data_IF_511249355084
#
_entry.id   IF_511249355084
#
_cell.length_a   1.000
_cell.length_b   1.000
_cell.length_c   1.000
_cell.angle_alpha   90.00
_cell.angle_beta   90.00
_cell.angle_gamma   90.00
#
_symmetry.space_group_name_H-M   'P 1'
#
loop_
_entity.id
_entity.type
_entity.pdbx_description
1 polymer ?
#
# COMPACT_ATOMS: atom_id res chain seq x y z
N UNK A 1 -10.25 -3.33 -4.01
CA UNK A 1 -9.45 -4.91 -3.86
C UNK A 1 -8.79 -5.40 -3.09
N UNK A 2 -8.89 -6.37 -2.18
CA UNK A 2 -8.31 -6.65 -0.99
C UNK A 2 -6.87 -6.81 -0.83
N UNK A 3 -6.05 -6.13 -0.43
CA UNK A 3 -4.62 -6.59 0.02
C UNK A 3 -4.03 -7.20 0.80
N UNK A 4 -3.42 -8.22 0.82
CA UNK A 4 -2.23 -8.79 2.11
C UNK A 4 -1.23 -8.21 2.58
N UNK A 5 -1.14 -8.01 3.21
CA UNK A 5 0.27 -7.69 4.20
C UNK A 5 0.78 -8.82 4.60
N UNK A 6 2.09 -9.04 5.01
CA UNK A 6 2.74 -10.60 5.59
C UNK A 6 3.80 -9.38 6.16
N UNK A 7 4.47 -9.95 7.32
CA UNK A 7 5.88 -9.94 7.84
C UNK A 7 6.80 -11.17 7.44
N UNK A 8 8.19 -11.01 6.81
CA UNK A 8 8.91 -11.54 5.91
C UNK A 8 10.10 -11.28 6.78
N UNK A 9 10.95 -12.59 6.74
CA UNK A 9 13.00 -11.94 7.31
C UNK A 9 13.33 -11.35 5.93
N UNK A 10 14.21 -10.45 6.21
CA UNK A 10 15.26 -10.16 4.96
C UNK A 10 15.79 -11.44 3.76
N UNK A 11 16.39 -12.60 4.71
CA UNK A 11 17.27 -13.40 3.53
C UNK A 11 15.66 -13.95 2.40
N UNK A 12 14.54 -14.01 2.86
CA UNK A 12 13.09 -14.37 1.83
C UNK A 12 13.03 -13.74 1.05
N UNK A 13 12.74 -12.33 1.55
CA UNK A 13 12.57 -10.87 0.76
C UNK A 13 13.71 -10.72 -0.17
N UNK A 14 15.12 -11.32 -0.07
CA UNK A 14 15.71 -10.87 -1.20
C UNK A 14 16.26 -12.03 -2.54
N UNK A 15 15.61 -12.80 -2.01
CA UNK A 15 15.04 -14.59 -2.89
C UNK A 15 13.78 -14.64 -3.76
N UNK A 16 12.91 -13.93 -3.41
CA UNK A 16 11.88 -13.24 -3.96
C UNK A 16 12.08 -12.18 -5.04
N UNK A 17 13.01 -11.10 -4.58
CA UNK A 17 13.36 -10.30 -5.55
C UNK A 17 14.24 -11.06 -6.37
N UNK A 18 14.94 -12.14 -6.47
CA UNK A 18 15.89 -12.58 -7.61
C UNK A 18 15.18 -13.40 -7.80
N UNK A 19 13.78 -13.88 -7.47
CA UNK A 19 13.05 -15.11 -8.61
C UNK A 19 13.41 -16.57 -8.00
N UNK A 20 14.50 -16.71 -7.18
CA UNK A 20 14.99 -18.13 -6.42
C UNK A 20 13.38 -18.70 -5.72
N UNK A 21 12.80 -17.76 -4.46
CA UNK A 21 11.52 -17.92 -4.21
C UNK A 21 10.40 -18.30 -4.57
N UNK A 22 9.91 -18.86 -5.78
CA UNK A 22 8.24 -19.13 -6.20
C UNK A 22 7.53 -19.14 -5.14
N UNK A 23 7.75 -19.91 -4.12
CA UNK A 23 6.89 -20.37 -3.07
C UNK A 23 7.15 -19.72 -1.84
N UNK A 24 5.87 -18.34 -1.06
CA UNK A 24 6.27 -18.07 0.04
C UNK A 24 5.37 -19.08 0.78
N UNK A 25 6.18 -19.60 1.88
CA UNK A 25 4.84 -20.69 3.49
C UNK A 25 4.88 -19.77 4.60
N UNK A 26 3.27 -20.47 4.71
CA UNK A 26 2.59 -20.23 6.02
C UNK A 26 1.95 -21.30 6.08
N UNK A 27 1.29 -21.51 7.18
CA UNK A 27 0.23 -22.00 7.73
C UNK A 27 -1.17 -22.11 7.82
N UNK A 28 -1.44 -20.53 6.93
CA UNK A 28 -2.64 -20.28 6.80
C UNK A 28 -2.78 -19.84 5.50
N UNK A 29 -4.22 -19.16 5.48
CA UNK A 29 -4.47 -18.47 3.94
C UNK A 29 -5.31 -17.20 4.11
N UNK A 30 -5.40 -16.26 3.63
CA UNK A 30 -7.16 -15.30 3.59
C UNK A 30 -7.87 -16.16 2.84
N UNK A 31 -9.50 -15.82 3.39
CA UNK A 31 -10.38 -16.48 3.13
C UNK A 31 -11.50 -15.39 2.25
N UNK A 32 -11.92 -15.64 1.67
CA UNK A 32 -12.73 -14.70 0.28
C UNK A 32 -11.90 -13.62 -0.06
N UNK A 33 -11.00 -14.12 -0.35
CA UNK A 33 -10.05 -13.55 -1.61
C UNK A 33 -9.88 -13.73 -3.09
N UNK A 34 -10.16 -13.09 -4.40
CA UNK A 34 -10.16 -13.42 -5.62
C UNK A 34 -8.54 -13.27 -5.77
N UNK A 35 -8.47 -14.04 -6.81
CA UNK A 35 -7.01 -14.19 -7.22
C UNK A 35 -7.36 -13.52 -8.81
N UNK A 36 -6.08 -12.97 -9.22
CA UNK A 36 -4.46 -12.08 -8.29
C UNK A 36 -4.91 -11.60 -7.32
N UNK A 37 -4.15 -11.65 -6.31
CA UNK A 37 -4.43 -10.61 -4.99
C UNK A 37 -2.71 -10.24 -4.88
N UNK A 38 -2.94 -8.36 -4.22
CA UNK A 38 -1.45 -8.03 -4.02
C UNK A 38 -1.24 -8.24 -2.93
N UNK A 39 0.18 -8.87 -2.26
CA UNK A 39 0.94 -8.97 -1.03
C UNK A 39 1.45 -8.06 -1.17
N UNK A 40 1.60 -7.14 0.40
CA UNK A 40 2.67 -6.16 0.84
C UNK A 40 3.38 -6.86 1.64
N UNK A 41 5.01 -6.23 1.67
CA UNK A 41 5.78 -7.17 2.25
C UNK A 41 6.17 -6.12 3.68
N UNK A 42 6.20 -6.27 4.68
CA UNK A 42 6.72 -5.94 5.80
C UNK A 42 8.57 -6.78 6.25
N UNK A 43 9.70 -6.16 5.87
CA UNK A 43 10.75 -6.64 6.24
C UNK A 43 11.21 -6.49 7.83
N UNK A 44 11.21 -7.57 8.53
CA UNK A 44 11.12 -7.55 9.55
C UNK A 44 13.05 -6.51 10.23
N UNK A 45 12.50 -5.84 11.08
CA UNK A 45 13.48 -5.00 11.36
C UNK A 45 13.75 -3.49 10.47
N UNK A 46 12.90 -3.39 9.40
CA UNK A 46 12.83 -2.37 8.25
C UNK A 46 12.39 -1.39 8.25
N UNK A 47 11.42 -2.16 7.79
CA UNK A 47 9.85 -1.81 7.58
C UNK A 47 8.99 -2.18 5.92
N UNK A 48 7.89 -1.87 5.43
CA UNK A 48 7.09 -2.38 4.82
C UNK A 48 8.45 -1.48 3.41
N UNK A 49 8.87 -2.83 2.18
CA UNK A 49 10.46 -2.55 1.43
C UNK A 49 9.77 -2.79 0.00
N UNK A 50 8.15 -3.50 -0.27
CA UNK A 50 7.78 -4.50 -1.50
C UNK A 50 6.83 -4.98 -1.32
N UNK A 51 6.37 -5.43 -2.95
CA UNK A 51 4.97 -6.56 -2.74
C UNK A 51 5.46 -7.46 -4.07
N UNK A 52 4.44 -8.19 -4.26
CA UNK A 52 4.32 -9.12 -4.82
C UNK A 52 2.72 -9.48 -5.69
N UNK A 53 2.93 -9.84 -6.49
CA UNK A 53 1.49 -10.46 -7.10
C UNK A 53 1.40 -12.33 -6.76
N UNK A 54 0.10 -12.46 -5.81
CA UNK A 54 -0.10 -13.78 -5.51
C UNK A 54 -1.34 -14.20 -6.31
N UNK A 55 -0.90 -15.45 -7.25
CA UNK A 55 -2.08 -15.91 -8.67
C UNK A 55 -2.81 -16.95 -8.26
N UNK A 56 -1.84 -17.77 -7.30
CA UNK A 56 -2.60 -18.61 -6.58
C UNK A 56 -2.08 -19.42 -5.43
N UNK A 57 -2.67 -20.13 -4.10
CA UNK A 57 -2.03 -21.06 -3.32
C UNK A 57 -2.34 -22.41 -3.24
N UNK A 58 -1.43 -23.21 -2.96
CA UNK A 58 -1.03 -24.60 -3.05
C UNK A 58 -1.43 -25.25 -1.66
N UNK A 59 -1.91 -26.03 -1.23
CA UNK A 59 -2.12 -26.50 0.23
C UNK A 59 -1.75 -28.11 0.16
N UNK A 60 -0.60 -27.92 0.52
CA UNK A 60 -0.52 -30.18 0.38
C UNK A 60 0.65 -30.31 1.89
N UNK A 61 0.89 -31.12 2.54
CA UNK A 61 1.58 -31.80 3.71
C UNK A 61 2.78 -32.32 2.96
N UNK A 62 3.10 -32.44 1.29
CA UNK A 62 4.05 -32.91 0.62
C UNK A 62 5.22 -31.98 1.24
N UNK A 63 6.53 -31.99 1.37
CA UNK A 63 7.22 -30.88 1.84
C UNK A 63 8.21 -30.87 0.83
N UNK A 64 8.33 -32.14 0.13
CA UNK A 64 9.39 -31.65 -1.05
C UNK A 64 8.86 -30.91 -1.75
N UNK A 65 7.76 -31.55 -2.34
CA UNK A 65 7.26 -30.91 -3.47
C UNK A 65 7.16 -29.14 -3.43
N UNK A 66 7.21 -28.62 -2.05
CA UNK A 66 7.03 -27.09 -1.30
C UNK A 66 8.37 -26.91 -1.49
N UNK A 67 9.41 -27.78 -1.01
CA UNK A 67 11.08 -27.78 -1.12
C UNK A 67 11.53 -27.18 -2.62
N UNK A 68 11.17 -27.47 -3.36
CA UNK A 68 11.55 -27.23 -4.88
C UNK A 68 11.48 -25.92 -5.21
N UNK A 69 10.82 -25.22 -4.83
CA UNK A 69 10.18 -23.75 -5.38
C UNK A 69 10.21 -23.19 -3.94
N UNK A 70 10.51 -23.38 -2.81
CA UNK A 70 10.77 -22.32 -1.67
C UNK A 70 11.56 -21.98 -1.03
N UNK A 71 12.96 -22.61 -1.67
CA UNK A 71 14.20 -22.43 -1.17
C UNK A 71 14.72 -22.94 0.33
N UNK A 72 14.13 -24.09 0.96
CA UNK A 72 13.46 -24.06 2.21
C UNK A 72 13.77 -25.46 2.17
N UNK A 73 14.43 -26.72 3.25
CA UNK A 73 14.05 -28.10 2.96
C UNK A 73 13.22 -28.56 3.49
N UNK A 74 13.03 -29.81 2.81
CA UNK A 74 12.18 -30.54 3.46
C UNK A 74 11.71 -31.11 4.85
N UNK A 75 12.90 -30.79 5.65
CA UNK A 75 13.27 -30.78 7.34
C UNK A 75 12.99 -29.57 8.09
N UNK A 76 13.17 -28.43 7.66
CA UNK A 76 12.93 -27.21 8.21
C UNK A 76 11.25 -26.69 7.81
N UNK A 77 10.26 -27.28 6.35
CA UNK A 77 9.34 -27.31 6.46
C UNK A 77 8.33 -28.19 7.14
N UNK A 78 9.19 -29.18 7.75
CA UNK A 78 8.13 -30.89 8.73
C UNK A 78 8.35 -29.34 10.28
N UNK A 79 9.46 -29.24 10.85
CA UNK A 79 9.64 -28.55 11.76
C UNK A 79 8.99 -27.15 11.92
N UNK A 80 8.47 -26.30 10.82
CA UNK A 80 7.87 -25.50 10.47
C UNK A 80 6.45 -26.03 11.06
N UNK A 81 6.21 -26.98 10.60
CA UNK A 81 4.28 -27.05 10.42
C UNK A 81 4.19 -27.66 11.77
N UNK A 82 4.86 -28.62 12.02
CA UNK A 82 4.67 -29.46 12.87
C UNK A 82 5.88 -29.55 15.17
N UNK A 83 6.26 -28.43 14.40
CA UNK A 83 7.59 -28.46 15.97
C UNK A 83 6.48 -28.06 17.09
N UNK A 84 5.81 -27.90 16.98
CA UNK A 84 5.24 -27.06 17.91
C UNK A 84 3.88 -27.87 18.75
N UNK A 85 3.62 -29.22 17.66
CA UNK A 85 1.94 -29.58 18.16
C UNK A 85 1.99 -31.20 17.92
N UNK A 86 2.90 -31.84 18.19
CA UNK A 86 3.18 -33.31 18.03
C UNK A 86 2.31 -34.25 16.73
N UNK A 87 1.94 -33.26 15.87
CA UNK A 87 1.43 -33.80 14.69
C UNK A 87 2.25 -34.06 13.58
N UNK A 88 2.45 -34.65 12.53
CA UNK A 88 3.28 -35.16 11.87
C UNK A 88 3.04 -34.72 10.25
N UNK A 89 1.23 -34.86 9.98
CA UNK A 89 0.59 -34.45 8.71
C UNK A 89 0.05 -32.92 8.44
N UNK A 90 1.05 -31.89 8.97
CA UNK A 90 -0.22 -31.03 9.32
C UNK A 90 0.31 -29.81 7.50
N UNK A 91 -0.39 -29.97 7.23
CA UNK A 91 -0.69 -28.90 5.58
C UNK A 91 -0.08 -27.58 5.58
N UNK A 92 1.40 -27.43 4.68
CA UNK A 92 1.04 -26.10 4.85
C UNK A 92 0.53 -25.40 3.61
N UNK A 93 0.84 -23.66 3.25
CA UNK A 93 -0.04 -23.17 2.16
C UNK A 93 1.78 -22.73 1.47
N UNK A 94 1.78 -23.14 0.17
CA UNK A 94 2.50 -22.13 -0.71
C UNK A 94 1.74 -21.29 -1.01
N UNK A 95 2.26 -20.28 -1.15
CA UNK A 95 1.75 -18.60 -1.72
C UNK A 95 2.62 -18.62 -2.80
N UNK A 96 1.89 -18.52 -4.16
CA UNK A 96 2.41 -18.39 -5.27
C UNK A 96 3.19 -17.09 -5.54
N UNK A 97 4.51 -16.93 -5.78
CA UNK A 97 5.33 -15.11 -6.37
C UNK A 97 4.87 -15.28 -8.01
N UNK A 98 4.12 -14.84 -8.34
CA UNK A 98 3.69 -14.97 -9.62
C UNK A 98 5.10 -14.42 -10.36
N UNK A 99 5.89 -15.02 -10.90
CA UNK A 99 7.06 -14.09 -11.76
C UNK A 99 6.87 -12.69 -12.35
N UNK A 100 7.98 -11.87 -12.25
CA UNK A 100 7.54 -10.49 -12.65
C UNK A 100 7.21 -9.44 -11.74
N UNK A 101 6.46 -10.06 -10.84
CA UNK A 101 5.67 -9.27 -10.09
C UNK A 101 6.19 -8.68 -8.95
N UNK A 102 6.91 -9.56 -8.40
CA UNK A 102 7.96 -8.95 -6.77
C UNK A 102 8.70 -7.50 -7.11
N UNK A 103 8.43 -6.39 -5.96
CA UNK A 103 9.20 -4.99 -6.24
C UNK A 103 9.29 -4.59 -5.09
N UNK A 104 10.17 -3.88 -5.42
CA UNK A 104 11.28 -3.49 -4.28
C UNK A 104 10.60 -1.98 -4.14
N UNK A 105 10.08 -1.12 -3.10
CA UNK A 105 9.84 0.38 -3.07
C UNK A 105 11.32 1.75 -2.79
N UNK A 106 11.17 2.29 -3.42
CA UNK A 106 12.14 3.28 -2.77
C UNK A 106 12.42 3.41 -2.08
N UNK A 107 11.87 3.48 -1.05
CA UNK A 107 12.30 3.28 0.68
C UNK A 107 11.30 2.44 1.28
N UNK A 108 11.74 2.20 2.54
CA UNK A 108 11.11 1.56 3.63
C UNK A 108 10.18 2.08 4.53
N UNK A 109 9.10 2.11 4.38
CA UNK A 109 8.15 2.62 4.88
C UNK A 109 7.61 2.02 6.35
N UNK A 110 7.41 2.79 7.27
CA UNK A 110 6.51 2.36 8.66
C UNK A 110 5.54 1.54 8.55
N UNK A 111 4.71 1.23 9.27
CA UNK A 111 4.09 0.03 9.03
C UNK A 111 2.51 0.50 9.54
N UNK A 112 2.81 1.54 10.30
CA UNK A 112 1.14 2.45 10.18
C UNK A 112 0.68 3.50 8.88
N UNK A 113 1.52 3.57 8.15
CA UNK A 113 1.08 3.51 6.28
C UNK A 113 0.03 2.61 5.62
N UNK A 114 0.24 1.60 5.96
CA UNK A 114 -0.57 0.15 5.79
C UNK A 114 -1.88 0.27 6.89
N UNK A 115 -1.87 1.31 7.71
CA UNK A 115 -3.24 1.26 8.79
C UNK A 115 -3.23 0.34 10.10
N UNK A 116 -1.84 -0.29 10.04
CA UNK A 116 -2.01 -1.25 11.08
C UNK A 116 -0.80 -0.82 12.40
N UNK A 117 -0.97 -1.04 13.18
CA UNK A 117 -0.26 -0.73 14.24
C UNK A 117 1.01 -1.72 14.94
N UNK A 118 1.04 -2.67 14.46
CA UNK A 118 2.05 -3.55 14.70
C UNK A 118 2.61 -4.46 13.58
N UNK A 119 3.20 -5.33 13.38
CA UNK A 119 3.48 -5.98 11.69
C UNK A 119 2.60 -7.52 12.13
N UNK A 120 2.15 -7.99 11.35
CA UNK A 120 1.04 -9.34 11.54
C UNK A 120 2.25 -10.32 12.07
N UNK A 121 1.85 -10.94 12.48
CA UNK A 121 2.56 -12.21 12.97
C UNK A 121 2.59 -13.55 12.16
N UNK A 122 1.42 -13.71 10.98
CA UNK A 122 1.27 -14.17 9.54
C UNK A 122 1.26 -13.37 8.74
N UNK A 123 -0.26 -12.78 8.51
CA UNK A 123 -0.69 -12.18 7.58
C UNK A 123 -1.35 -11.32 8.32
N UNK A 124 -2.32 -10.43 7.77
CA UNK A 124 -3.88 -9.75 8.01
C UNK A 124 -4.20 -9.01 6.41
N UNK A 125 -5.51 -8.52 6.57
CA UNK A 125 -5.84 -7.83 5.35
C UNK A 125 -5.48 -6.57 5.78
N UNK A 126 -5.58 -6.01 4.63
CA UNK A 126 -4.98 -4.15 4.69
C UNK A 126 -5.89 -3.28 3.06
N UNK A 127 -6.19 -2.62 3.50
CA UNK A 127 -6.86 -1.75 2.11
C UNK A 127 -5.74 -1.78 1.08
N UNK A 128 -6.08 -0.72 -0.17
CA UNK A 128 -5.29 -0.70 -1.49
C UNK A 128 -3.63 -0.17 -0.65
N UNK A 129 -2.16 -0.39 -0.82
CA UNK A 129 -1.23 0.04 -0.42
C UNK A 129 -0.69 0.96 -1.35
N UNK A 130 -0.99 2.20 -1.40
CA UNK A 130 -0.36 3.28 -1.90
C UNK A 130 0.61 4.52 -1.83
N UNK A 131 1.13 4.08 -0.25
CA UNK A 131 2.39 5.19 -0.11
C UNK A 131 4.10 5.02 -0.81
N UNK A 132 3.90 3.82 -1.44
CA UNK A 132 5.05 3.55 -2.43
C UNK A 132 4.93 3.99 -3.58
N UNK A 133 3.38 4.53 -4.40
CA UNK A 133 3.23 4.95 -5.24
C UNK A 133 3.79 6.10 -5.54
N UNK A 134 4.45 6.51 -6.79
CA UNK A 134 5.13 7.17 -7.54
C UNK A 134 4.75 8.05 -8.96
N UNK A 135 4.49 8.98 -9.08
CA UNK A 135 3.90 9.27 -10.70
C UNK A 135 5.04 10.10 -11.22
N UNK A 136 5.09 9.65 -12.56
CA UNK A 136 5.82 11.40 -13.62
C UNK A 136 5.20 12.20 -14.41
N UNK A 137 6.11 13.34 -14.26
CA UNK A 137 5.10 14.56 -15.13
C UNK A 137 6.57 14.93 -16.17
N UNK A 138 6.25 15.13 -17.70
CA UNK A 138 7.45 16.08 -18.48
C UNK A 138 7.50 17.38 -17.81
N UNK A 139 6.62 18.31 -17.09
CA UNK A 139 6.29 20.02 -17.10
C UNK A 139 6.02 19.82 -15.84
N UNK A 140 6.14 19.08 -14.72
CA UNK A 140 6.09 19.55 -13.81
C UNK A 140 5.02 19.76 -12.84
N UNK A 141 3.85 20.14 -13.01
CA UNK A 141 2.47 20.49 -12.77
C UNK A 141 1.64 19.08 -13.28
N UNK A 142 1.86 18.26 -14.50
CA UNK A 142 0.77 17.45 -14.96
C UNK A 142 0.98 15.78 -14.66
N UNK A 143 0.31 14.85 -13.79
CA UNK A 143 1.26 13.65 -13.39
C UNK A 143 -0.03 12.63 -13.72
N UNK A 144 0.69 11.59 -14.18
CA UNK A 144 -0.32 10.71 -15.01
C UNK A 144 -0.11 9.73 -13.95
N UNK A 145 -0.25 8.40 -14.81
CA UNK A 145 -0.03 6.80 -14.01
C UNK A 145 0.83 6.72 -12.90
N UNK A 146 0.34 6.00 -12.08
CA UNK A 146 1.17 5.85 -10.64
C UNK A 146 2.15 4.11 -11.17
N UNK A 147 3.19 4.55 -10.46
CA UNK A 147 3.97 3.17 -10.14
C UNK A 147 4.75 2.68 -9.06
N UNK A 148 4.90 1.57 -9.04
CA UNK A 148 5.38 1.18 -7.60
C UNK A 148 6.71 1.85 -6.96
N UNK A 149 7.55 2.12 -7.75
CA UNK A 149 8.93 2.72 -7.68
C UNK A 149 9.74 4.02 -8.64
N UNK A 150 10.44 4.65 -8.82
CA UNK A 150 11.03 5.56 -8.87
C UNK A 150 11.54 4.35 -10.50
N UNK A 151 12.21 3.27 -10.34
CA UNK A 151 12.48 3.09 -12.12
C UNK A 151 11.55 2.51 -12.36
N UNK A 152 10.24 1.88 -12.75
CA UNK A 152 9.24 1.72 -13.04
C UNK A 152 8.91 3.12 -14.06
N UNK A 153 8.76 3.85 -12.70
CA UNK A 153 8.00 5.43 -13.38
C UNK A 153 9.00 6.33 -14.50
N UNK A 154 9.80 6.00 -13.77
CA UNK A 154 11.18 6.72 -15.25
C UNK A 154 11.65 5.47 -16.50
N UNK A 155 11.15 4.41 -16.51
CA UNK A 155 11.54 3.47 -17.61
C UNK A 155 10.23 3.36 -18.59
N UNK A 156 9.11 3.94 -18.26
CA UNK A 156 7.46 4.44 -18.75
C UNK A 156 8.02 5.56 -19.56
N UNK A 157 8.76 6.37 -18.09
CA UNK A 157 8.77 7.90 -19.19
C UNK A 157 9.57 8.08 -20.22
N UNK A 158 10.91 7.17 -20.48
CA UNK A 158 11.49 6.74 -21.39
C UNK A 158 10.68 6.40 -22.28
N UNK A 159 9.96 5.32 -22.33
CA UNK A 159 9.35 4.68 -23.35
C UNK A 159 7.89 5.78 -24.53
N UNK A 160 8.10 6.83 -23.43
CA UNK A 160 6.77 7.86 -24.03
C UNK A 160 7.33 8.84 -24.51
N UNK A 161 8.62 9.29 -23.90
CA UNK A 161 9.74 10.36 -24.02
C UNK A 161 10.40 9.71 -25.69
N UNK A 162 10.36 8.75 -25.85
CA UNK A 162 10.69 8.02 -27.74
C UNK A 162 9.82 8.17 -28.40
N UNK A 163 8.43 8.08 -28.12
CA UNK A 163 7.31 8.62 -29.04
C UNK A 163 7.13 10.33 -29.41
N UNK A 164 7.53 10.79 -28.66
CA UNK A 164 7.69 12.06 -28.59
C UNK A 164 8.72 12.30 -29.64
N UNK A 165 9.92 12.06 -29.75
CA UNK A 165 10.90 12.17 -30.71
C UNK A 165 10.40 12.22 -32.25
N UNK A 166 9.49 10.80 -32.21
CA UNK A 166 8.87 10.23 -33.71
C UNK A 166 7.60 11.45 -34.09
N UNK A 167 7.02 11.97 -32.67
CA UNK A 167 5.48 12.50 -32.99
C UNK A 167 6.03 13.74 -31.61
N UNK A 168 6.84 14.80 -32.17
CA UNK A 168 6.56 15.92 -31.34
C UNK A 168 5.50 17.17 -30.88
N UNK A 169 5.29 17.11 -29.78
CA UNK A 169 4.01 17.88 -29.07
C UNK A 169 4.33 19.24 -29.80
N UNK A 170 3.43 19.56 -29.89
CA UNK A 170 3.31 21.51 -29.86
C UNK A 170 4.06 22.28 -29.37
N UNK A 171 4.15 21.99 -27.77
CA UNK A 171 4.94 22.60 -26.63
C UNK A 171 6.57 22.53 -27.36
N UNK A 172 6.78 21.36 -27.62
CA UNK A 172 8.07 20.76 -27.87
C UNK A 172 8.43 19.66 -27.11
N UNK A 173 9.61 18.60 -27.19
CA UNK A 173 10.10 17.73 -27.12
C UNK A 173 10.79 18.04 -25.08
N UNK A 174 10.05 17.67 -24.66
CA UNK A 174 10.72 17.93 -22.94
C UNK A 174 11.80 17.47 -22.75
N UNK A 175 12.78 17.81 -21.93
CA UNK A 175 13.92 17.62 -21.77
C UNK A 175 14.43 16.94 -20.58
N UNK A 176 12.87 17.00 -19.49
CA UNK A 176 13.25 17.01 -18.14
C UNK A 176 11.96 16.06 -17.58
N UNK A 177 12.32 15.08 -16.85
CA UNK A 177 11.38 14.07 -16.17
C UNK A 177 11.63 14.61 -15.04
N UNK A 178 10.47 15.01 -14.16
CA UNK A 178 9.67 14.95 -12.83
C UNK A 178 9.04 13.55 -12.00
N UNK A 179 9.57 13.25 -11.08
CA UNK A 179 9.20 12.08 -10.27
C UNK A 179 9.22 12.41 -9.36
N UNK A 180 7.87 12.12 -8.15
CA UNK A 180 7.64 12.28 -7.16
C UNK A 180 6.73 11.58 -6.15
N UNK A 181 6.85 10.95 -5.46
CA UNK A 181 6.03 10.43 -4.49
C UNK A 181 4.12 10.76 -4.22
N UNK A 182 3.61 9.76 -4.19
CA UNK A 182 2.00 10.65 -4.60
C UNK A 182 1.65 10.27 -2.94
N UNK A 183 1.39 11.34 -2.84
CA UNK A 183 0.20 11.67 -1.29
C UNK A 183 -1.53 11.55 -1.66
N UNK A 184 -1.63 10.30 -1.48
CA UNK A 184 -3.24 9.82 -1.84
C UNK A 184 -4.32 11.09 -0.59
N UNK A 185 -5.29 11.53 -0.96
CA UNK A 185 -5.99 11.96 0.14
C UNK A 185 -6.62 10.61 0.88
N UNK A 186 -6.46 11.15 2.38
CA UNK A 186 -7.34 10.47 3.33
C UNK A 186 -8.09 10.45 3.64
N UNK A 187 -9.91 10.56 3.18
CA UNK A 187 -11.16 11.52 3.92
C UNK A 187 -10.64 11.48 5.57
N UNK A 188 -10.90 12.10 6.55
CA UNK A 188 -11.30 12.42 7.66
C UNK A 188 -11.96 12.72 7.97
N UNK A 189 -12.76 12.53 9.27
CA UNK A 189 -13.78 13.91 9.80
C UNK A 189 -13.32 14.58 10.93
N UNK A 190 -12.16 14.24 10.84
CA UNK A 190 -11.32 14.85 12.11
C UNK A 190 -11.90 16.78 12.04
N UNK A 191 -11.90 17.62 13.16
CA UNK A 191 -12.54 18.94 13.04
C UNK A 191 -13.61 18.57 13.08
N UNK A 192 -14.56 17.89 12.65
CA UNK A 192 -15.96 17.63 12.44
C UNK A 192 -16.78 17.99 13.61
N UNK A 193 -16.11 17.98 14.72
CA UNK A 193 -17.06 18.00 15.55
C UNK A 193 -18.48 19.17 16.40
N UNK A 194 -17.38 20.44 16.03
CA UNK A 194 -18.28 21.20 15.92
C UNK A 194 -19.26 21.61 14.35
N UNK A 195 -19.28 21.08 13.66
CA UNK A 195 -19.91 20.82 12.31
C UNK A 195 -21.21 20.17 12.71
N UNK A 196 -21.01 18.91 13.71
CA UNK A 196 -22.18 18.18 13.86
C UNK A 196 -22.79 18.89 15.26
N UNK A 197 -22.43 19.17 15.76
CA UNK A 197 -23.03 19.82 17.13
C UNK A 197 -23.93 21.56 16.30
N UNK A 198 -23.25 22.02 15.65
CA UNK A 198 -24.02 23.41 14.96
C UNK A 198 -25.31 22.23 14.10
N UNK A 199 -25.10 21.69 13.35
CA UNK A 199 -26.05 20.99 12.95
C UNK A 199 -27.30 20.25 13.50
N UNK A 200 -26.85 20.07 14.58
CA UNK A 200 -28.26 19.95 15.86
C UNK A 200 -28.44 20.52 16.70
N UNK A 201 -27.98 21.62 16.91
CA UNK A 201 -28.28 22.76 17.30
C UNK A 201 -29.13 24.03 16.50
N UNK A 202 -29.38 23.71 14.91
CA UNK A 202 -29.80 24.60 14.26
C UNK A 202 -31.24 23.56 13.95
N UNK A 203 -31.55 22.07 14.35
CA UNK A 203 -32.81 21.78 14.07
C UNK A 203 -33.11 21.69 15.34
N UNK A 204 -32.73 22.07 16.58
CA UNK A 204 -33.28 22.34 18.08
C UNK A 204 -33.79 23.43 17.75
N UNK A 205 -33.05 24.50 16.92
CA UNK A 205 -33.34 25.70 17.10
C UNK A 205 -34.89 26.06 16.31
N UNK A 206 -35.07 25.49 14.87
CA UNK A 206 -35.65 25.41 14.00
C UNK A 206 -37.53 24.75 15.12
N UNK A 207 -36.89 23.53 16.09
CA UNK A 207 -38.19 22.47 16.38
C UNK A 207 -38.40 23.85 18.08
N UNK A 208 -37.57 23.89 18.86
CA UNK A 208 -37.50 24.29 20.12
C UNK A 208 -37.85 26.12 20.08
N UNK A 209 -37.26 27.00 18.88
CA UNK A 209 -36.69 28.38 19.19
C UNK A 209 -35.93 29.09 20.15
N UNK A 210 -36.52 30.12 21.00
CA UNK A 210 -35.61 30.45 22.27
C UNK A 210 -34.94 29.97 23.29
N UNK A 211 -35.90 28.62 23.41
CA UNK A 211 -35.59 27.64 24.36
C UNK A 211 -34.79 27.10 24.26
N UNK A 212 -34.42 26.90 23.45
CA UNK A 212 -33.13 25.91 22.24
C UNK A 212 -31.31 26.45 22.81
N UNK A 213 -31.44 28.03 22.87
CA UNK A 213 -30.30 29.18 22.49
C UNK A 213 -29.49 28.07 23.41
N UNK A 214 -29.17 27.31 23.99
CA UNK A 214 -28.13 26.50 25.19
C UNK A 214 -27.90 25.25 25.10
N UNK A 215 -28.70 24.25 24.30
CA UNK A 215 -28.82 23.37 23.70
C UNK A 215 -27.46 22.87 23.45
N UNK A 216 -26.71 22.04 24.18
CA UNK A 216 -24.99 21.86 24.18
C UNK A 216 -24.25 22.83 24.52
N UNK A 217 -24.45 23.88 24.16
CA UNK A 217 -23.21 25.04 24.52
C UNK A 217 -22.28 24.52 25.73
N UNK A 218 -22.95 23.87 26.70
CA UNK A 218 -22.05 23.39 27.48
C UNK A 218 -20.83 22.12 27.33
N UNK A 219 -21.01 21.95 25.90
CA UNK A 219 -20.26 20.56 25.73
C UNK A 219 -18.56 21.06 25.73
N UNK A 220 -17.64 20.17 26.67
CA UNK A 220 -16.23 20.22 26.65
C UNK A 220 -15.71 19.58 25.41
N UNK A 221 -14.45 20.29 25.26
CA UNK A 221 -13.67 20.08 24.19
C UNK A 221 -13.49 18.83 24.00
N UNK A 222 -13.44 18.14 25.26
CA UNK A 222 -13.10 16.41 25.71
C UNK A 222 -14.15 15.69 25.16
N UNK A 223 -15.57 16.30 25.54
CA UNK A 223 -16.35 15.18 24.87
C UNK A 223 -17.14 15.47 23.57
N UNK A 224 -16.58 16.55 22.68
CA UNK A 224 -16.59 17.01 21.39
C UNK A 224 -15.48 15.99 20.38
N UNK A 225 -14.06 15.75 21.49
CA UNK A 225 -13.40 15.25 20.34
C UNK A 225 -13.46 13.17 20.66
N UNK A 226 -14.51 12.83 21.84
CA UNK A 226 -15.05 11.82 21.97
C UNK A 226 -16.19 11.70 20.91
N UNK A 227 -17.11 12.56 20.81
CA UNK A 227 -17.92 12.68 19.16
C UNK A 227 -17.06 12.43 18.22
N UNK A 228 -16.18 12.85 18.01
CA UNK A 228 -15.69 12.90 16.43
C UNK A 228 -15.07 11.58 16.80
N UNK A 229 -14.37 11.20 17.24
CA UNK A 229 -13.48 9.99 16.92
C UNK A 229 -14.69 8.61 17.14
N UNK A 230 -15.64 8.66 17.34
CA UNK A 230 -16.85 7.92 17.12
C UNK A 230 -17.31 7.96 15.87
N UNK A 231 -17.28 9.25 15.06
CA UNK A 231 -17.88 9.87 13.61
C UNK A 231 -16.61 9.22 12.75
N UNK A 232 -15.67 9.27 13.16
CA UNK A 232 -14.56 8.97 11.96
C UNK A 232 -14.66 7.41 12.20
N UNK A 233 -14.49 6.70 13.24
CA UNK A 233 -14.57 5.62 13.70
C UNK A 233 -16.08 4.54 12.33
N UNK A 234 -16.78 5.55 12.64
CA UNK A 234 -18.29 4.98 11.49
C UNK A 234 -17.95 5.48 9.97
N UNK A 235 -17.56 6.13 9.90
CA UNK A 235 -17.38 7.31 8.33
C UNK A 235 -16.26 6.46 7.84
N UNK A 236 -14.63 5.88 8.51
CA UNK A 236 -14.18 4.76 8.04
C UNK A 236 -14.43 3.60 7.55
N UNK A 237 -15.27 2.95 8.91
CA UNK A 237 -16.29 1.67 8.34
C UNK A 237 -16.95 1.84 6.94
N UNK A 238 -17.58 3.05 7.05
CA UNK A 238 -18.55 3.29 6.09
C UNK A 238 -18.16 3.21 4.50
N UNK A 239 -16.61 3.76 4.61
CA UNK A 239 -16.36 4.11 3.39
C UNK A 239 -15.01 2.74 3.17
N UNK A 240 -14.70 1.77 3.94
CA UNK A 240 -14.22 0.84 3.75
C UNK A 240 -15.20 -0.39 3.01
N UNK A 241 -16.59 -0.36 3.17
CA UNK A 241 -17.20 -1.16 3.18
C UNK A 241 -17.84 -0.84 1.78
N UNK A 242 -18.21 0.14 1.12
CA UNK A 242 -18.71 0.38 0.11
C UNK A 242 -17.45 0.81 -0.64
N UNK A 243 -15.99 0.66 -0.63
CA UNK A 243 -14.93 1.01 -1.55
C UNK A 243 -14.99 2.51 -1.97
N UNK A 244 -15.26 3.87 -1.16
CA UNK A 244 -15.44 5.08 -1.48
C UNK A 244 -14.02 5.84 -1.23
N UNK A 245 -12.97 4.95 -1.36
CA UNK A 245 -11.25 5.67 -1.38
C UNK A 245 -11.18 6.67 -2.08
N UNK A 246 -10.73 7.74 -1.90
CA UNK A 246 -10.15 8.71 -3.11
C UNK A 246 -9.40 7.94 -4.21
N UNK A 247 -9.33 8.58 -4.84
CA UNK A 247 -8.33 8.33 -6.35
C UNK A 247 -7.32 9.29 -6.86
N UNK A 248 -7.31 9.84 -6.32
CA UNK A 248 -6.49 11.55 -6.28
C UNK A 248 -5.11 11.58 -5.64
N UNK A 249 -4.41 12.21 -5.79
CA UNK A 249 -2.76 12.28 -5.15
C UNK A 249 -2.57 14.02 -5.36
N UNK A 250 -1.73 14.12 -4.49
CA UNK A 250 -0.74 15.33 -5.02
C UNK A 250 0.75 15.04 -4.61
N UNK A 251 1.43 15.83 -5.43
CA UNK A 251 3.02 15.80 -5.24
C UNK A 251 3.65 16.86 -4.63
N UNK A 252 4.35 16.71 -3.31
CA UNK A 252 4.55 17.73 -2.31
C UNK A 252 6.30 18.01 -2.53
N UNK A 253 7.11 17.07 -3.36
CA UNK A 253 8.11 17.13 -4.23
C UNK A 253 8.45 16.06 -4.70
N UNK A 254 9.10 16.65 -5.92
CA UNK A 254 9.66 15.60 -6.88
C UNK A 254 10.92 15.80 -7.76
N UNK A 255 11.76 14.87 -7.87
CA UNK A 255 12.95 14.47 -7.92
C UNK A 255 13.16 15.04 -9.73
N UNK A 256 14.14 15.91 -10.22
CA UNK A 256 14.32 16.34 -11.38
C UNK A 256 15.24 15.11 -12.25
N UNK A 257 14.66 14.85 -13.32
CA UNK A 257 16.11 14.00 -14.26
C UNK A 257 15.72 14.15 -15.36
N UNK A 258 17.32 14.26 -16.39
CA UNK A 258 17.16 15.15 -17.59
C UNK A 258 17.49 13.97 -18.29
N UNK A 259 16.98 13.63 -19.23
CA UNK A 259 17.27 12.64 -20.29
C UNK A 259 17.98 13.17 -21.73
N UNK A 260 19.43 13.05 -21.84
CA UNK A 260 19.95 12.40 -23.24
C UNK A 260 19.68 12.12 -24.09
N UNK A 261 18.79 11.33 -24.51
CA UNK A 261 19.08 10.41 -25.72
C UNK A 261 19.46 9.07 -25.03
N UNK A 262 20.29 8.79 -24.69
CA UNK A 262 21.52 7.76 -23.99
C UNK A 262 21.03 7.57 -22.22
N UNK A 263 21.25 8.17 -21.66
CA UNK A 263 21.68 8.12 -20.11
C UNK A 263 20.24 9.11 -19.35
N UNK A 264 20.22 8.58 -18.52
CA UNK A 264 19.33 9.39 -17.20
C UNK A 264 20.39 9.87 -15.92
N UNK A 265 20.22 11.23 -16.20
CA UNK A 265 20.90 12.21 -15.14
C UNK A 265 19.88 12.80 -14.45
N UNK A 266 20.20 12.37 -12.46
CA UNK A 266 19.56 13.26 -11.37
C UNK A 266 19.96 14.26 -10.87
N UNK A 267 19.58 15.71 -11.82
CA UNK A 267 19.83 16.82 -10.96
C UNK A 267 19.63 16.76 -9.90
N UNK A 268 20.97 17.53 -9.18
CA UNK A 268 21.27 17.49 -7.60
C UNK A 268 22.48 16.28 -6.89
N UNK A 269 22.75 15.60 -7.21
CA UNK A 269 23.97 14.40 -7.26
C UNK A 269 25.43 14.53 -8.25
N UNK A 270 25.09 16.32 -8.28
CA UNK A 270 26.77 16.70 -7.88
C UNK A 270 27.28 17.15 -6.49
N UNK A 271 27.87 15.63 -6.06
CA UNK A 271 28.95 16.08 -4.87
C UNK A 271 30.48 15.12 -5.50
#
# INVERSE_FOLDING_TARGET
MKTVLISIKEKWWKKILSGEKELEIRKNRPKGIEYPFRVVCYVTGRGIMGAFTCDFIKKTNDYKELSERSGLEPGELFEYANGANGKTDTCLYGWHVKEGTPVEFDQAFKIDTAGVVRPPQSWCYIQEYTANLVAYSFDGETYGATYNNTKEALKDAIVEFEEFKKYPPKRGIPNKIFVGQCEFYRPSLSNSGYDVIEAVQSQAQDEGGEWADDYLDDATKEQIEELENGLEAVFQDWIQKYNFYPNFYTIPAADVYTYDGEQLIQEGDEK
#
